data_IF_222108240203
#
_entry.id   IF_222108240203
#
_cell.length_a   1.000
_cell.length_b   1.000
_cell.length_c   1.000
_cell.angle_alpha   90.00
_cell.angle_beta   90.00
_cell.angle_gamma   90.00
#
_symmetry.space_group_name_H-M   'P 1'
#
loop_
_entity.id
_entity.type
_entity.pdbx_description
1 polymer ?
#
# COMPACT_ATOMS: atom_id res chain seq x y z
N UNK A 1 19.22 39.38 -18.84
CA UNK A 1 18.71 39.01 -17.98
C UNK A 1 16.94 38.22 -18.19
N UNK A 2 16.96 36.83 -18.54
CA UNK A 2 15.70 36.68 -18.72
C UNK A 2 14.92 35.93 -17.82
N UNK A 3 13.92 36.93 -17.26
CA UNK A 3 12.67 36.61 -16.53
C UNK A 3 12.45 35.19 -17.07
N UNK A 4 12.52 34.55 -15.76
CA UNK A 4 11.72 33.11 -15.66
C UNK A 4 9.96 33.63 -15.58
N UNK A 5 9.38 32.33 -16.32
CA UNK A 5 7.80 32.72 -16.88
C UNK A 5 7.36 32.50 -15.42
N UNK A 6 5.94 33.26 -14.73
CA UNK A 6 5.72 33.31 -13.60
C UNK A 6 4.88 31.87 -13.25
N UNK A 7 5.73 30.68 -12.14
CA UNK A 7 4.91 29.32 -11.60
C UNK A 7 3.33 29.66 -12.16
N UNK A 8 2.79 28.90 -12.69
CA UNK A 8 1.14 28.76 -12.96
C UNK A 8 0.84 28.25 -11.63
N UNK A 9 0.13 29.00 -10.83
CA UNK A 9 -0.41 28.74 -9.13
C UNK A 9 -1.57 27.43 -10.22
N UNK A 10 -1.70 26.43 -9.42
CA UNK A 10 -2.70 25.60 -9.75
C UNK A 10 -3.75 25.62 -9.86
N UNK A 11 -4.55 25.79 -10.61
CA UNK A 11 -5.90 25.67 -11.23
C UNK A 11 -7.41 25.00 -9.60
N UNK A 12 -8.19 26.09 -9.31
CA UNK A 12 -8.41 25.31 -7.98
C UNK A 12 -8.99 23.81 -8.17
N UNK A 13 -9.85 23.43 -9.46
CA UNK A 13 -10.49 23.05 -10.00
C UNK A 13 -9.19 20.90 -10.07
N UNK A 14 -7.93 21.53 -9.80
CA UNK A 14 -7.06 20.44 -9.97
C UNK A 14 -6.83 20.06 -8.44
N UNK A 15 -7.19 21.55 -7.37
CA UNK A 15 -6.63 20.63 -6.52
C UNK A 15 -7.75 19.73 -5.41
N UNK A 16 -9.04 19.97 -5.43
CA UNK A 16 -10.10 18.58 -5.57
C UNK A 16 -9.36 17.60 -6.11
N UNK A 17 -8.96 17.37 -7.59
CA UNK A 17 -8.75 15.89 -7.92
C UNK A 17 -7.54 15.52 -7.74
N UNK A 18 -6.54 16.30 -7.11
CA UNK A 18 -5.44 15.60 -6.52
C UNK A 18 -5.54 14.96 -4.85
N UNK A 19 -6.84 15.67 -4.32
CA UNK A 19 -6.84 14.96 -3.05
C UNK A 19 -7.19 13.49 -3.60
N UNK A 20 -8.51 13.46 -4.26
CA UNK A 20 -8.78 12.02 -4.05
C UNK A 20 -8.04 11.02 -4.53
N UNK A 21 -7.42 11.48 -5.95
CA UNK A 21 -6.03 10.83 -6.54
C UNK A 21 -5.15 10.33 -5.53
N UNK A 22 -4.60 11.45 -4.62
CA UNK A 22 -3.48 10.98 -3.70
C UNK A 22 -3.87 10.02 -2.63
N UNK A 23 -5.30 9.77 -2.32
CA UNK A 23 -6.17 9.22 -1.55
C UNK A 23 -5.86 7.79 -1.67
N UNK A 24 -6.72 7.62 -2.50
CA UNK A 24 -6.80 6.20 -3.95
C UNK A 24 -5.23 5.46 -3.72
N UNK A 25 -4.42 6.36 -4.41
CA UNK A 25 -2.62 5.69 -4.46
C UNK A 25 -2.34 5.67 -3.04
N UNK A 26 -2.64 6.17 -1.99
CA UNK A 26 -2.22 5.77 -0.99
C UNK A 26 -2.77 4.37 -0.22
N UNK A 27 -4.40 4.07 -0.38
CA UNK A 27 -4.86 2.84 -0.36
C UNK A 27 -4.50 1.71 -0.99
N UNK A 28 -3.84 1.81 -2.11
CA UNK A 28 -3.04 0.75 -3.27
C UNK A 28 -1.80 0.50 -2.43
N UNK A 29 -0.65 1.93 -2.26
CA UNK A 29 -0.02 1.54 -1.86
C UNK A 29 0.28 0.84 -0.23
N UNK A 30 -0.55 0.82 0.21
CA UNK A 30 -0.22 -0.07 1.64
C UNK A 30 -0.36 -1.63 0.88
N UNK A 31 -1.11 -2.13 0.06
CA UNK A 31 -0.96 -3.21 -0.38
C UNK A 31 0.65 -3.52 -0.70
N UNK A 32 0.90 -2.87 -1.59
CA UNK A 32 2.04 -2.83 -2.24
C UNK A 32 3.48 -2.52 -0.83
N UNK A 33 3.78 -2.01 -0.23
CA UNK A 33 4.05 -1.72 1.42
C UNK A 33 4.18 -3.28 1.86
N UNK A 34 3.13 -3.77 2.31
CA UNK A 34 2.81 -5.43 2.82
C UNK A 34 3.65 -6.02 2.13
N UNK A 35 3.06 -6.27 0.73
CA UNK A 35 3.72 -7.41 0.12
C UNK A 35 5.16 -7.10 -0.05
N UNK A 36 5.73 -5.82 -0.31
CA UNK A 36 7.59 -5.40 -0.13
C UNK A 36 8.08 -6.28 1.16
N UNK A 37 7.61 -5.92 2.42
CA UNK A 37 7.69 -6.22 3.51
C UNK A 37 7.73 -7.64 3.79
N UNK A 38 6.49 -8.41 3.09
CA UNK A 38 6.87 -9.98 3.32
C UNK A 38 7.80 -10.45 2.70
N UNK A 39 7.94 -9.69 1.19
CA UNK A 39 9.23 -10.36 0.22
C UNK A 39 10.39 -10.37 0.94
N UNK A 40 10.64 -8.96 1.55
CA UNK A 40 11.70 -8.62 2.68
C UNK A 40 12.37 -9.68 3.19
N UNK A 41 10.98 -9.82 4.29
CA UNK A 41 10.99 -11.03 5.43
C UNK A 41 11.31 -12.37 4.76
N UNK A 42 11.19 -12.90 3.80
CA UNK A 42 11.17 -13.69 3.00
C UNK A 42 12.60 -14.04 2.56
N UNK A 43 13.24 -13.03 2.09
CA UNK A 43 14.86 -12.90 1.70
C UNK A 43 14.95 -12.99 0.01
N UNK A 44 13.69 -12.52 -0.36
CA UNK A 44 13.50 -11.85 -1.65
C UNK A 44 14.73 -11.03 -2.49
N UNK A 45 14.44 -9.90 -1.22
CA UNK A 45 15.24 -9.04 -1.93
C UNK A 45 16.96 -9.13 -1.80
N UNK A 46 17.36 -10.41 -1.21
CA UNK A 46 18.80 -10.33 -1.29
C UNK A 46 19.00 -10.91 -3.38
N UNK A 47 17.94 -11.54 -3.86
CA UNK A 47 18.07 -11.47 -5.33
C UNK A 47 18.17 -10.35 -6.24
N UNK A 48 17.34 -9.16 -5.58
CA UNK A 48 17.38 -8.01 -6.10
C UNK A 48 18.73 -7.11 -5.98
N UNK A 49 20.12 -7.86 -5.17
CA UNK A 49 20.85 -7.05 -4.91
C UNK A 49 22.18 -7.64 -5.37
N UNK A 50 21.77 -8.96 -6.01
CA UNK A 50 22.79 -9.54 -6.84
C UNK A 50 22.97 -9.28 -8.06
N UNK A 51 21.81 -8.77 -8.59
CA UNK A 51 21.75 -7.50 -10.23
C UNK A 51 21.12 -6.60 -10.05
N UNK A 52 22.10 -5.44 -9.82
CA UNK A 52 21.86 -3.85 -9.88
C UNK A 52 21.86 -3.49 -11.17
N UNK A 53 22.06 -4.19 -12.10
CA UNK A 53 21.54 -4.02 -13.96
C UNK A 53 20.32 -4.26 -14.45
N UNK A 54 19.05 -4.49 -13.72
CA UNK A 54 18.09 -4.95 -14.09
C UNK A 54 17.14 -4.01 -13.33
N UNK A 55 17.57 -2.92 -12.74
CA UNK A 55 16.67 -1.93 -12.25
C UNK A 55 16.30 -2.02 -11.13
N UNK A 56 15.23 -1.02 -10.72
CA UNK A 56 14.42 -1.20 -9.53
C UNK A 56 13.23 -1.97 -9.77
N UNK A 57 13.85 -3.49 -9.06
CA UNK A 57 12.47 -4.82 -9.69
C UNK A 57 11.32 -4.39 -8.45
N UNK A 58 10.19 -4.20 -8.69
CA UNK A 58 8.89 -4.36 -7.35
C UNK A 58 8.93 -5.69 -7.12
N UNK A 59 9.33 -6.13 -5.82
CA UNK A 59 8.94 -7.85 -5.35
C UNK A 59 7.76 -8.62 -6.21
N UNK A 60 7.92 -9.45 -6.34
CA UNK A 60 6.76 -10.54 -6.83
C UNK A 60 5.07 -10.60 -5.91
N UNK A 61 5.59 -10.85 -4.35
CA UNK A 61 4.74 -10.40 -3.85
C UNK A 61 4.33 -9.29 -4.16
N UNK A 62 4.79 -8.15 -4.09
CA UNK A 62 3.86 -6.89 -3.78
C UNK A 62 3.10 -6.66 -5.07
N UNK A 63 3.60 -7.38 -6.45
CA UNK A 63 2.71 -7.19 -7.26
C UNK A 63 1.35 -7.75 -7.32
N UNK A 64 1.74 -9.30 -6.57
CA UNK A 64 0.62 -9.95 -6.63
C UNK A 64 -0.33 -9.28 -5.82
N UNK A 65 0.00 -9.32 -4.38
CA UNK A 65 -0.92 -8.12 -3.20
C UNK A 65 -1.94 -7.06 -4.54
N UNK A 66 -1.12 -6.46 -4.94
CA UNK A 66 -1.27 -5.07 -5.50
C UNK A 66 -2.12 -5.33 -6.80
N UNK A 67 -2.40 -6.65 -7.02
CA UNK A 67 -3.21 -7.22 -8.73
C UNK A 67 -4.19 -7.63 -7.91
N UNK A 68 -4.25 -8.53 -6.14
CA UNK A 68 -5.85 -8.56 -5.92
C UNK A 68 -5.95 -7.37 -5.44
N UNK A 69 -5.63 -6.69 -4.94
CA UNK A 69 -6.65 -5.47 -4.21
C UNK A 69 -7.05 -4.87 -5.49
N UNK A 70 -6.63 -4.73 -6.28
CA UNK A 70 -7.10 -4.64 -7.48
C UNK A 70 -8.36 -5.21 -8.12
N UNK A 71 -8.23 -6.24 -7.97
CA UNK A 71 -9.48 -7.13 -7.97
C UNK A 71 -10.34 -7.30 -7.20
N UNK A 72 -10.23 -7.10 -5.57
CA UNK A 72 -11.38 -6.95 -4.66
C UNK A 72 -12.19 -4.95 -4.86
N UNK A 73 -11.15 -4.30 -5.35
CA UNK A 73 -11.56 -2.72 -5.45
C UNK A 73 -12.83 -2.65 -6.65
N UNK A 74 -12.46 -3.83 -7.50
CA UNK A 74 -13.47 -3.66 -8.83
C UNK A 74 -14.90 -4.74 -8.39
N UNK A 75 -14.25 -5.89 -7.76
CA UNK A 75 -15.60 -6.70 -7.06
C UNK A 75 -16.54 -6.19 -6.49
N UNK A 76 -16.09 -5.33 -5.33
CA UNK A 76 -16.90 -4.36 -4.37
C UNK A 76 -17.10 -3.13 -5.20
N UNK A 77 -17.66 -3.03 -6.25
CA UNK A 77 -17.49 -1.68 -7.11
C UNK A 77 -17.19 -0.45 -6.27
N UNK A 78 -15.80 -0.68 -6.06
CA UNK A 78 -14.81 0.53 -4.97
C UNK A 78 -14.63 1.65 -6.08
N UNK A 79 -14.70 1.35 -7.24
CA UNK A 79 -14.42 2.41 -8.61
C UNK A 79 -15.32 3.09 -8.59
N UNK A 80 -16.83 2.88 -8.45
CA UNK A 80 -17.94 3.59 -8.49
C UNK A 80 -18.35 3.99 -7.54
N UNK A 81 -17.85 4.08 -6.41
CA UNK A 81 -18.40 4.59 -5.09
C UNK A 81 -16.99 6.01 -5.46
N UNK A 82 -15.56 5.14 -5.47
CA UNK A 82 -14.63 6.65 -5.87
C UNK A 82 -15.51 7.60 -6.94
N UNK A 83 -16.08 7.07 -7.91
CA UNK A 83 -16.64 7.99 -8.93
C UNK A 83 -17.89 9.33 -8.37
N UNK A 84 -18.51 8.47 -7.41
CA UNK A 84 -19.56 8.83 -6.88
C UNK A 84 -18.77 10.11 -5.83
N UNK A 85 -17.83 9.54 -5.43
CA UNK A 85 -17.52 10.93 -3.89
C UNK A 85 -16.77 11.92 -5.02
N UNK A 86 -15.99 11.90 -6.17
CA UNK A 86 -15.52 12.72 -7.54
C UNK A 86 -17.17 13.62 -7.44
N UNK A 87 -17.85 13.20 -8.47
CA UNK A 87 -19.38 13.75 -8.30
C UNK A 87 -19.56 14.98 -7.27
N UNK A 88 -19.56 14.46 -6.03
CA UNK A 88 -20.46 15.00 -4.63
C UNK A 88 -19.30 16.19 -4.80
N UNK A 89 -17.83 15.81 -4.73
CA UNK A 89 -17.01 16.68 -4.29
C UNK A 89 -17.49 17.88 -4.76
N UNK A 90 -17.85 18.19 -6.22
CA UNK A 90 -18.42 19.75 -6.35
C UNK A 90 -19.31 20.35 -5.44
N UNK A 91 -19.93 19.55 -4.93
CA UNK A 91 -21.34 20.21 -3.69
C UNK A 91 -20.14 20.71 -2.81
N UNK A 92 -19.49 19.71 -2.20
CA UNK A 92 -18.34 20.33 -0.95
C UNK A 92 -17.09 21.69 -1.35
N UNK A 93 -16.53 21.59 -2.47
CA UNK A 93 -15.64 22.59 -3.16
C UNK A 93 -16.38 23.23 -4.48
N UNK A 94 -16.77 24.08 -4.52
CA UNK A 94 -17.26 24.97 -5.46
C UNK A 94 -16.22 25.27 -6.71
N UNK A 95 -16.26 25.38 -7.73
CA UNK A 95 -14.95 25.82 -8.78
C UNK A 95 -14.96 27.00 -8.43
N UNK A 96 -13.62 27.73 -8.15
CA UNK A 96 -13.12 28.63 -7.39
C UNK A 96 -13.10 29.25 -5.94
N UNK A 97 -13.28 28.32 -5.06
CA UNK A 97 -13.32 28.47 -4.14
C UNK A 97 -11.54 27.81 -3.96
N UNK A 98 -10.71 28.01 -3.00
CA UNK A 98 -9.33 27.72 -2.42
C UNK A 98 -10.05 26.49 -0.91
N UNK A 99 -9.79 25.37 -1.08
CA UNK A 99 -9.65 24.63 -0.14
C UNK A 99 -8.90 24.77 1.21
N UNK A 100 -9.36 25.04 2.22
CA UNK A 100 -8.70 25.20 3.60
C UNK A 100 -7.02 24.51 3.94
N UNK A 101 -5.91 24.78 3.61
CA UNK A 101 -5.02 24.41 3.40
C UNK A 101 -4.43 23.23 4.88
N UNK A 102 -5.03 23.78 5.47
CA UNK A 102 -5.15 22.93 7.16
C UNK A 102 -5.26 21.38 7.10
N UNK A 103 -6.92 21.21 6.52
CA UNK A 103 -7.90 20.06 6.41
C UNK A 103 -6.99 19.25 5.72
N UNK A 104 -6.22 19.82 4.46
CA UNK A 104 -5.61 19.24 3.52
C UNK A 104 -4.23 18.16 4.07
N UNK A 105 -3.67 18.84 4.85
CA UNK A 105 -2.46 18.34 5.30
C UNK A 105 -2.99 17.42 6.18
N UNK A 106 -4.01 17.77 7.28
CA UNK A 106 -4.19 16.63 8.84
C UNK A 106 -5.01 15.89 8.23
N UNK A 107 -5.77 15.86 6.71
CA UNK A 107 -6.41 14.86 5.80
C UNK A 107 -4.82 13.75 5.36
N UNK A 108 -3.99 14.22 4.71
CA UNK A 108 -3.04 14.12 4.28
C UNK A 108 -1.83 12.89 5.25
N UNK A 109 -1.56 13.28 6.53
CA UNK A 109 -1.15 13.13 7.51
C UNK A 109 -1.94 11.19 8.19
N UNK A 110 -3.34 11.90 8.41
CA UNK A 110 -4.28 10.83 8.62
C UNK A 110 -4.26 9.62 7.89
N UNK A 111 -4.34 9.69 6.50
CA UNK A 111 -4.43 9.14 5.45
C UNK A 111 -3.30 7.84 5.71
N UNK A 112 -1.90 8.57 5.44
CA UNK A 112 -0.50 8.23 5.36
C UNK A 112 -0.43 7.32 6.88
N UNK A 113 -1.14 7.59 8.14
CA UNK A 113 -0.87 6.51 9.38
C UNK A 113 -1.77 5.57 8.93
N UNK A 114 -3.12 5.66 8.11
CA UNK A 114 -4.11 4.54 8.17
C UNK A 114 -3.38 3.30 6.66
N UNK A 115 -2.58 4.35 5.97
CA UNK A 115 -1.88 3.25 5.11
C UNK A 115 -1.28 2.46 5.99
N UNK A 116 -0.01 2.90 6.84
CA UNK A 116 0.98 1.81 7.42
C UNK A 116 0.69 0.93 8.38
N UNK A 117 -1.04 1.04 9.01
CA UNK A 117 -1.65 0.42 9.88
C UNK A 117 -2.02 -0.74 9.03
N UNK A 118 -2.76 -0.20 8.26
CA UNK A 118 -3.55 -1.34 6.95
C UNK A 118 -2.64 -2.37 6.60
N UNK A 119 -1.29 -2.02 6.40
CA UNK A 119 -0.31 -2.46 5.85
C UNK A 119 0.38 -3.30 6.69
N UNK A 120 0.15 -2.90 7.80
CA UNK A 120 0.48 -3.53 8.91
C UNK A 120 -0.33 -4.66 8.97
N UNK A 121 -1.14 -4.51 9.48
CA UNK A 121 -2.56 -5.89 9.55
C UNK A 121 -2.26 -6.90 8.12
N UNK A 122 -2.44 -6.36 7.05
CA UNK A 122 -1.93 -7.28 6.25
C UNK A 122 -1.00 -7.94 6.11
N UNK A 123 0.33 -7.94 6.29
CA UNK A 123 1.41 -8.13 6.56
C UNK A 123 1.93 -9.13 7.92
N UNK A 124 1.61 -8.71 8.67
CA UNK A 124 1.93 -9.12 9.86
C UNK A 124 1.43 -10.66 10.31
N UNK A 125 0.52 -11.53 9.49
CA UNK A 125 0.36 -12.97 9.82
C UNK A 125 1.32 -13.95 9.11
N UNK A 126 1.88 -13.10 7.84
CA UNK A 126 2.58 -13.88 7.19
C UNK A 126 4.10 -13.16 7.88
N UNK A 127 4.55 -12.60 7.91
CA UNK A 127 5.24 -12.26 8.61
C UNK A 127 5.99 -12.79 9.88
N UNK A 128 5.11 -13.26 11.04
CA UNK A 128 5.10 -13.70 11.99
C UNK A 128 5.31 -15.34 11.58
N UNK A 129 4.84 -16.01 10.45
CA UNK A 129 5.54 -17.36 10.12
C UNK A 129 6.76 -17.09 9.82
N UNK A 130 6.75 -16.33 9.28
CA UNK A 130 8.16 -16.42 8.06
C UNK A 130 9.31 -16.35 8.74
N UNK A 131 8.95 -15.03 9.95
CA UNK A 131 9.82 -14.96 11.07
C UNK A 131 10.40 -16.34 12.20
N UNK A 132 8.96 -17.18 12.38
CA UNK A 132 9.41 -18.21 13.46
C UNK A 132 10.00 -19.40 12.19
N UNK A 133 10.11 -19.38 11.20
CA UNK A 133 10.33 -20.21 9.92
C UNK A 133 12.13 -19.81 10.18
N UNK A 134 12.83 -18.70 9.67
CA UNK A 134 13.81 -18.00 9.68
C UNK A 134 14.49 -18.63 11.47
N UNK A 135 13.92 -18.39 12.31
CA UNK A 135 14.34 -19.31 13.37
C UNK A 135 14.62 -20.24 13.71
N UNK A 136 13.67 -21.09 12.90
CA UNK A 136 13.97 -22.76 13.13
C UNK A 136 15.32 -22.78 11.74
N UNK A 137 15.21 -22.51 10.84
CA UNK A 137 16.48 -22.71 10.23
C UNK A 137 17.56 -22.01 10.85
N UNK A 138 17.74 -20.73 11.60
CA UNK A 138 18.66 -20.24 12.66
C UNK A 138 19.32 -21.23 13.71
N UNK A 139 18.93 -22.14 14.07
CA UNK A 139 18.74 -23.41 14.77
C UNK A 139 19.40 -24.42 14.60
N UNK A 140 18.51 -24.79 13.24
CA UNK A 140 19.14 -25.77 12.27
C UNK A 140 20.53 -25.72 11.81
N UNK A 141 20.77 -24.52 11.16
CA UNK A 141 22.12 -24.28 10.65
C UNK A 141 23.04 -24.15 11.56
N UNK A 142 22.92 -23.48 13.17
CA UNK A 142 23.74 -23.95 14.33
C UNK A 142 24.50 -25.63 14.51
N UNK A 143 23.38 -26.19 14.06
CA UNK A 143 23.59 -27.41 14.80
C UNK A 143 24.02 -28.56 13.49
N UNK A 144 23.85 -27.95 12.22
CA UNK A 144 24.50 -28.63 10.77
C UNK A 144 24.58 -27.45 10.04
N UNK A 145 25.94 -26.96 10.74
CA UNK A 145 26.86 -25.98 9.72
C UNK A 145 26.75 -26.23 8.25
N UNK A 146 26.60 -27.60 7.81
CA UNK A 146 26.97 -28.12 5.98
C UNK A 146 25.68 -27.64 5.29
N UNK A 147 24.17 -27.45 6.16
CA UNK A 147 23.33 -26.87 5.44
C UNK A 147 22.99 -25.36 5.60
N UNK A 148 23.89 -24.80 4.56
CA UNK A 148 24.12 -23.74 4.44
C UNK A 148 22.83 -22.95 4.36
N UNK A 149 23.02 -21.43 4.50
CA UNK A 149 21.42 -20.62 4.57
C UNK A 149 21.04 -20.19 2.86
N UNK A 150 22.27 -20.18 2.24
CA UNK A 150 22.03 -19.87 0.70
C UNK A 150 21.43 -21.24 0.09
N UNK A 151 21.30 -22.48 0.52
CA UNK A 151 21.53 -23.53 -0.39
C UNK A 151 20.09 -24.31 -0.18
N UNK A 152 19.57 -24.03 1.29
CA UNK A 152 18.69 -24.47 1.81
C UNK A 152 17.68 -23.66 2.55
N UNK A 153 18.22 -22.44 3.25
CA UNK A 153 17.20 -21.61 4.25
C UNK A 153 16.62 -20.66 3.10
N UNK A 154 16.80 -20.17 2.02
CA UNK A 154 16.42 -19.55 1.19
C UNK A 154 14.85 -20.35 0.55
N UNK A 155 15.17 -21.51 -0.08
CA UNK A 155 14.46 -21.77 -1.05
C UNK A 155 13.01 -22.51 0.19
N UNK A 156 13.51 -23.03 2.08
CA UNK A 156 12.68 -23.27 2.39
C UNK A 156 11.53 -21.97 2.96
N UNK A 157 12.64 -20.46 3.06
CA UNK A 157 11.65 -19.69 3.23
C UNK A 157 10.59 -19.38 2.73
N UNK A 158 11.24 -19.37 1.30
CA UNK A 158 10.32 -18.66 -0.01
C UNK A 158 9.05 -19.97 -0.18
N UNK A 159 9.64 -20.84 0.09
CA UNK A 159 8.25 -21.95 0.25
C UNK A 159 7.68 -21.97 0.88
N UNK A 160 7.74 -21.56 2.37
CA UNK A 160 7.18 -21.31 3.41
C UNK A 160 6.30 -19.96 3.63
N UNK A 161 6.72 -18.95 3.12
CA UNK A 161 5.88 -18.03 2.47
C UNK A 161 4.80 -17.90 1.50
N UNK A 162 4.84 -18.58 0.49
CA UNK A 162 3.71 -18.63 -0.42
C UNK A 162 2.76 -20.27 0.25
N UNK A 163 3.59 -20.94 0.83
CA UNK A 163 2.04 -21.79 1.82
C UNK A 163 1.23 -21.08 2.55
N UNK A 164 2.13 -19.93 3.55
CA UNK A 164 1.16 -19.02 4.26
C UNK A 164 0.43 -18.15 3.50
N UNK A 165 0.56 -17.40 2.29
CA UNK A 165 0.21 -16.44 1.72
C UNK A 165 -1.17 -17.41 1.17
N UNK A 166 -1.02 -18.71 0.24
CA UNK A 166 -1.89 -19.46 0.42
C UNK A 166 -3.02 -19.79 1.07
N UNK A 167 -2.74 -19.70 2.43
CA UNK A 167 -3.99 -20.34 3.52
C UNK A 167 -4.60 -18.91 3.95
N UNK A 168 -3.57 -17.80 4.08
CA UNK A 168 -4.28 -16.51 4.40
C UNK A 168 -5.21 -15.57 3.14
N UNK A 169 -5.46 -16.40 2.20
CA UNK A 169 -5.88 -15.52 1.14
C UNK A 169 -7.52 -15.08 1.22
N UNK A 170 -7.61 -15.90 2.42
CA UNK A 170 -9.01 -15.91 2.87
C UNK A 170 -9.41 -14.67 3.46
N UNK A 171 -8.34 -14.24 4.42
CA UNK A 171 -8.31 -13.07 5.52
C UNK A 171 -7.60 -12.23 4.81
N UNK A 172 -6.93 -12.05 3.59
CA UNK A 172 -6.47 -11.14 3.02
C UNK A 172 -7.23 -10.60 2.34
N UNK A 173 -8.52 -11.09 1.81
CA UNK A 173 -9.50 -10.54 0.80
C UNK A 173 -10.10 -9.68 1.96
N UNK A 174 -10.78 -10.31 3.33
CA UNK A 174 -11.58 -10.07 4.09
C UNK A 174 -10.73 -8.19 4.60
N UNK A 175 -9.70 -8.41 4.68
CA UNK A 175 -8.28 -6.98 5.27
C UNK A 175 -8.43 -5.89 3.84
N UNK A 176 -8.32 -6.39 2.81
CA UNK A 176 -8.58 -5.82 1.56
C UNK A 176 -9.54 -4.87 1.06
N UNK A 177 -10.90 -5.54 1.60
CA UNK A 177 -12.37 -4.89 1.56
C UNK A 177 -12.24 -4.23 2.15
N UNK A 178 -11.79 -4.27 4.05
CA UNK A 178 -12.03 -3.55 5.07
C UNK A 178 -11.18 -2.15 4.61
N UNK A 179 -10.04 -2.62 4.26
CA UNK A 179 -9.04 -1.19 3.03
C UNK A 179 -9.07 -0.54 2.58
N UNK A 180 -10.22 -1.34 1.68
CA UNK A 180 -11.20 -0.39 0.54
C UNK A 180 -12.18 0.23 1.53
N UNK A 181 -12.75 0.11 2.04
CA UNK A 181 -14.01 0.72 2.76
C UNK A 181 -13.73 2.09 3.87
N UNK A 182 -12.63 1.16 4.10
CA UNK A 182 -12.16 2.46 5.25
C UNK A 182 -11.72 3.56 4.47
N UNK A 183 -10.42 3.71 3.67
CA UNK A 183 -10.05 4.50 2.54
C UNK A 183 -11.15 5.21 1.72
N UNK A 184 -12.05 4.84 1.50
CA UNK A 184 -13.07 5.27 0.67
C UNK A 184 -14.25 6.29 1.96
N UNK A 185 -14.12 5.88 3.17
CA UNK A 185 -14.83 6.31 3.83
C UNK A 185 -14.16 7.78 4.89
N UNK A 186 -13.22 7.86 4.64
CA UNK A 186 -11.86 8.32 5.23
C UNK A 186 -11.93 9.62 3.75
N UNK A 187 -11.74 9.41 2.78
CA UNK A 187 -11.92 10.29 1.61
C UNK A 187 -13.28 11.31 2.06
N UNK A 188 -14.19 10.30 1.76
CA UNK A 188 -15.69 11.34 2.34
C UNK A 188 -15.52 12.21 3.51
N UNK A 189 -15.20 11.36 4.47
CA UNK A 189 -14.71 12.77 5.49
C UNK A 189 -14.10 13.73 5.33
N UNK A 190 -12.87 13.56 4.66
CA UNK A 190 -12.06 15.01 4.30
C UNK A 190 -12.67 15.52 3.68
N UNK A 191 -13.66 15.51 2.75
CA UNK A 191 -14.54 16.46 1.58
C UNK A 191 -15.24 17.33 2.55
N UNK A 192 -15.64 16.59 3.70
CA UNK A 192 -16.68 17.15 4.47
C UNK A 192 -15.99 18.07 5.33
N UNK A 193 -14.89 17.75 5.92
CA UNK A 193 -14.20 18.71 6.74
C UNK A 193 -13.36 19.90 5.67
N UNK A 194 -13.45 20.05 4.94
CA UNK A 194 -13.25 21.08 3.71
C UNK A 194 -14.30 22.22 3.66
N UNK A 195 -15.33 21.66 3.65
CA UNK A 195 -16.57 22.64 4.21
C UNK A 195 -16.68 23.49 5.27
N UNK A 196 -16.63 22.73 6.46
CA UNK A 196 -16.95 23.69 8.24
C UNK A 196 -15.80 24.38 8.12
N UNK A 197 -14.86 24.47 7.47
CA UNK A 197 -13.81 25.90 7.59
C UNK A 197 -13.09 26.61 6.26
#
# INVERSE_FOLDING_TARGET
MIRRPPRSTPKPSSAASDVYKRQLSIMFSAASLAGEKIATSAGLSYAAQVDPVSGVQTPVVSQILYLFLIMIFLTVNGHLVALRIIIESYNFIPIGTLPVPSALIDGGMAASGSMFLNASIIMMPVVLVVLLINVAIGIITRSAPQLNLFSFGFPITMLGTFIVLYFSISNLGFAFSDLIDSSLDHLMTTLESLQDG
#
